data_IF_328653698436
#
_entry.id   IF_328653698436
#
_cell.length_a   1.000
_cell.length_b   1.000
_cell.length_c   1.000
_cell.angle_alpha   90.00
_cell.angle_beta   90.00
_cell.angle_gamma   90.00
#
_symmetry.space_group_name_H-M   'P 1'
#
loop_
_entity.id
_entity.type
_entity.pdbx_description
1 polymer ?
#
# COMPACT_ATOMS: atom_id res chain seq x y z
N UNK A 1 -10.82 9.26 12.15
CA UNK A 1 -9.87 8.54 11.07
C UNK A 1 -9.91 10.07 10.09
N UNK A 2 -8.32 10.03 9.83
CA UNK A 2 -7.50 10.87 9.48
C UNK A 2 -6.96 10.80 7.85
N UNK A 3 -6.97 9.60 7.59
CA UNK A 3 -7.25 9.37 6.47
C UNK A 3 -7.88 9.13 5.20
N UNK A 4 -7.41 9.29 3.92
CA UNK A 4 -8.38 9.23 2.84
C UNK A 4 -8.42 7.72 2.77
N UNK A 5 -10.33 7.71 2.42
CA UNK A 5 -10.61 6.32 2.31
C UNK A 5 -11.22 6.33 0.88
N UNK A 6 -11.01 5.64 0.01
CA UNK A 6 -11.43 5.40 -1.21
C UNK A 6 -12.63 3.83 -1.69
N UNK A 7 -12.87 4.09 -2.31
CA UNK A 7 -13.60 2.48 -2.78
C UNK A 7 -14.68 2.87 -4.01
N UNK A 8 -14.04 1.95 -5.02
CA UNK A 8 -15.21 2.10 -6.42
C UNK A 8 -16.22 1.17 -6.38
N UNK A 9 -16.33 0.47 -5.20
CA UNK A 9 -17.48 -0.65 -5.12
C UNK A 9 -17.27 -1.67 -6.27
N UNK A 10 -16.65 -1.80 -6.49
CA UNK A 10 -16.38 -2.89 -7.60
C UNK A 10 -16.06 -4.83 -7.20
N UNK A 11 -15.79 -4.41 -5.72
CA UNK A 11 -15.33 -5.56 -5.02
C UNK A 11 -14.01 -6.49 -5.85
N UNK A 12 -13.88 -7.93 -6.08
CA UNK A 12 -12.83 -8.05 -6.76
C UNK A 12 -13.00 -7.91 -8.57
N UNK A 13 -13.77 -7.03 -9.13
CA UNK A 13 -13.49 -6.17 -10.67
C UNK A 13 -12.61 -5.09 -10.11
N UNK A 14 -12.05 -4.99 -9.10
CA UNK A 14 -11.40 -3.32 -9.36
C UNK A 14 -10.49 -3.83 -10.08
N UNK A 15 -10.26 -2.75 -11.48
CA UNK A 15 -9.32 -2.54 -12.07
C UNK A 15 -7.71 -1.96 -11.49
N UNK A 16 -7.73 -1.34 -10.21
CA UNK A 16 -6.78 -0.85 -9.53
C UNK A 16 -5.94 -2.16 -8.28
N UNK A 17 -7.31 -2.64 -7.94
CA UNK A 17 -6.44 -4.11 -7.19
C UNK A 17 -5.65 -5.02 -8.46
N UNK A 18 -6.26 -5.01 -10.01
CA UNK A 18 -5.86 -6.19 -10.70
C UNK A 18 -4.80 -5.41 -11.19
N UNK A 19 -4.21 -4.28 -11.23
CA UNK A 19 -2.81 -3.45 -11.72
C UNK A 19 -1.94 -3.74 -10.80
N UNK A 20 -1.97 -3.61 -9.02
CA UNK A 20 -1.44 -4.00 -8.32
C UNK A 20 -1.23 -4.91 -7.65
N UNK A 21 -1.75 -6.19 -8.32
CA UNK A 21 -1.56 -7.59 -8.29
C UNK A 21 -2.39 -7.86 -6.74
N UNK A 22 -3.44 -7.12 -6.52
CA UNK A 22 -3.60 -7.70 -4.84
C UNK A 22 -4.89 -8.91 -5.16
N UNK A 23 -3.94 -10.39 -4.56
CA UNK A 23 -4.47 -11.48 -4.73
C UNK A 23 -5.26 -11.77 -3.70
N UNK A 24 -4.94 -10.97 -2.35
CA UNK A 24 -5.57 -11.22 -0.94
C UNK A 24 -5.67 -10.11 -0.11
N UNK A 25 -6.53 -9.84 0.69
CA UNK A 25 -6.30 -8.58 1.81
C UNK A 25 -6.23 -9.18 3.25
N UNK A 26 -5.56 -8.28 4.25
CA UNK A 26 -4.87 -7.34 3.64
C UNK A 26 -3.58 -6.90 3.32
N UNK A 27 -3.28 -6.37 1.92
CA UNK A 27 -2.08 -5.84 0.90
C UNK A 27 -1.30 -4.33 1.74
N UNK A 28 -0.58 -4.58 1.68
CA UNK A 28 0.18 -3.32 1.67
C UNK A 28 1.32 -2.56 0.66
N UNK A 29 1.18 -1.40 0.60
CA UNK A 29 2.44 -1.18 -0.30
C UNK A 29 2.91 0.78 -0.07
N UNK A 30 4.08 0.60 -0.26
CA UNK A 30 4.55 1.80 0.16
C UNK A 30 5.48 2.35 -1.39
N UNK A 31 5.12 3.65 -1.43
CA UNK A 31 5.48 4.60 -2.82
C UNK A 31 6.30 5.78 -2.42
N UNK A 32 7.61 6.01 -2.71
CA UNK A 32 8.02 7.10 -3.39
C UNK A 32 7.16 8.36 -3.36
N UNK A 33 8.15 9.47 -3.65
CA UNK A 33 7.51 10.46 -4.32
C UNK A 33 7.48 11.05 -5.80
N UNK A 34 8.17 9.71 -6.36
CA UNK A 34 8.16 9.71 -7.88
C UNK A 34 6.97 8.54 -7.91
N UNK A 35 5.98 8.28 -7.50
CA UNK A 35 5.18 7.00 -7.02
C UNK A 35 5.29 5.30 -7.62
N UNK A 36 7.12 4.92 -7.57
CA UNK A 36 7.30 3.65 -7.63
C UNK A 36 7.20 3.42 -5.91
N UNK A 37 6.86 1.54 -6.45
CA UNK A 37 6.44 1.32 -5.37
C UNK A 37 8.11 0.59 -4.86
N UNK A 38 7.99 0.86 -3.27
CA UNK A 38 9.68 0.91 -2.86
C UNK A 38 9.71 -0.19 -1.81
N UNK A 39 7.90 -1.45 -1.40
CA UNK A 39 7.53 -2.34 -0.32
C UNK A 39 6.89 -2.58 -0.77
N UNK A 40 6.32 -3.51 -0.59
CA UNK A 40 4.56 -4.04 -0.62
C UNK A 40 5.15 -5.53 0.84
N UNK A 41 3.23 -5.45 0.84
CA UNK A 41 3.15 -6.59 2.02
C UNK A 41 3.85 -6.20 3.61
N UNK A 42 4.46 -5.59 3.78
CA UNK A 42 4.71 -5.35 5.15
C UNK A 42 3.65 -4.89 6.15
N UNK A 43 4.32 -5.17 7.47
CA UNK A 43 3.31 -5.36 8.34
C UNK A 43 3.80 -5.29 10.04
N UNK A 44 3.25 -4.97 10.74
CA UNK A 44 3.57 -4.62 12.16
C UNK A 44 5.19 -3.83 12.42
N UNK A 45 5.94 -4.74 13.40
CA UNK A 45 6.69 -3.95 13.43
C UNK A 45 8.16 -3.73 12.29
N UNK A 46 8.05 -4.61 11.16
CA UNK A 46 8.98 -4.78 9.90
C UNK A 46 8.31 -3.44 8.89
N UNK A 47 6.89 -2.84 9.13
CA UNK A 47 6.54 -2.31 8.51
C UNK A 47 6.41 -0.51 9.15
N UNK A 48 6.63 -0.27 10.54
CA UNK A 48 7.13 0.79 11.03
C UNK A 48 8.30 0.91 11.15
N UNK A 49 9.42 0.12 11.22
CA UNK A 49 11.16 -0.13 10.57
C UNK A 49 11.01 1.03 9.32
N UNK A 50 10.61 0.04 8.36
CA UNK A 50 10.78 0.69 6.73
C UNK A 50 10.67 2.47 6.36
N UNK A 51 9.21 2.63 7.01
CA UNK A 51 8.69 3.71 6.86
C UNK A 51 9.70 4.81 7.99
N UNK A 52 9.95 4.71 9.13
CA UNK A 52 10.92 5.26 9.76
C UNK A 52 12.48 5.49 8.75
N UNK A 53 13.12 3.73 8.25
CA UNK A 53 14.06 4.04 7.56
C UNK A 53 13.50 5.53 6.23
N UNK A 54 13.03 5.11 5.46
CA UNK A 54 12.84 6.38 4.19
C UNK A 54 12.40 7.46 4.80
N UNK A 55 11.97 7.95 5.90
CA UNK A 55 11.67 9.23 6.52
C UNK A 55 12.58 9.86 7.27
N UNK A 56 14.09 8.87 7.78
CA UNK A 56 14.92 9.37 8.23
C UNK A 56 16.40 10.52 6.97
N UNK A 57 15.80 10.24 5.59
CA UNK A 57 16.33 10.57 4.71
C UNK A 57 15.83 11.91 4.22
#
# INVERSE_FOLDING_TARGET
MTWNQVSNLKFWDEPIAAQYKVESIPATFILDASGNVVAKDLRGDALRAKIIELLAK
#
